data_IF_245447977760
#
_entry.id   IF_245447977760
#
_cell.length_a   1.000
_cell.length_b   1.000
_cell.length_c   1.000
_cell.angle_alpha   90.00
_cell.angle_beta   90.00
_cell.angle_gamma   90.00
#
_symmetry.space_group_name_H-M   'P 1'
#
loop_
_entity.id
_entity.type
_entity.pdbx_description
1 polymer ?
#
# COMPACT_ATOMS: atom_id res chain seq x y z
N UNK A 1 -5.00 19.68 -15.21
CA UNK A 1 -6.10 18.71 -15.34
C UNK A 1 -6.20 17.70 -14.29
N UNK A 2 -6.36 16.71 -14.51
CA UNK A 2 -7.29 15.82 -13.72
C UNK A 2 -5.62 15.06 -13.48
N UNK A 3 -4.53 14.74 -14.76
CA UNK A 3 -3.43 13.94 -13.90
C UNK A 3 -2.30 14.49 -13.00
N UNK A 4 -2.25 15.78 -12.76
CA UNK A 4 -1.68 16.48 -11.69
C UNK A 4 -2.28 17.02 -10.76
N UNK A 5 -3.41 16.96 -10.51
CA UNK A 5 -4.31 17.43 -9.39
C UNK A 5 -4.07 16.12 -8.34
N UNK A 6 -3.52 16.44 -6.74
CA UNK A 6 -3.63 15.76 -6.25
C UNK A 6 -4.73 14.74 -5.49
N UNK A 7 -6.31 15.50 -5.60
CA UNK A 7 -7.32 14.78 -4.96
C UNK A 7 -7.58 14.06 -5.86
N UNK A 8 -7.19 13.58 -7.50
CA UNK A 8 -7.20 12.87 -8.20
C UNK A 8 -6.41 11.53 -8.06
N UNK A 9 -5.02 11.74 -7.97
CA UNK A 9 -4.38 10.86 -7.68
C UNK A 9 -4.67 10.43 -6.43
N UNK A 10 -5.02 10.78 -5.22
CA UNK A 10 -5.36 10.58 -3.72
C UNK A 10 -6.49 9.52 -4.02
N UNK A 11 -7.66 10.15 -4.70
CA UNK A 11 -8.61 9.28 -5.09
C UNK A 11 -8.43 8.05 -5.37
N UNK A 12 -7.76 8.26 -7.00
CA UNK A 12 -7.07 6.69 -7.16
C UNK A 12 -6.41 5.67 -6.76
N UNK A 13 -5.35 5.72 -6.06
CA UNK A 13 -4.40 5.36 -5.12
C UNK A 13 -5.08 4.78 -4.03
N UNK A 14 -6.20 5.57 -3.59
CA UNK A 14 -6.81 5.39 -2.24
C UNK A 14 -8.08 4.38 -2.52
N UNK A 15 -8.16 4.32 -3.87
CA UNK A 15 -9.52 3.44 -4.30
C UNK A 15 -8.48 2.35 -4.30
N UNK A 16 -7.41 2.20 -5.46
CA UNK A 16 -6.28 0.83 -5.59
C UNK A 16 -6.21 0.32 -4.18
N UNK A 17 -5.54 1.19 -3.41
CA UNK A 17 -5.02 0.43 -2.08
C UNK A 17 -6.21 -0.14 -1.07
N UNK A 18 -7.32 0.57 -1.30
CA UNK A 18 -7.96 -0.14 -0.30
C UNK A 18 -9.08 -1.43 -1.09
N UNK A 19 -8.85 -1.16 -2.39
CA UNK A 19 -9.62 -2.80 -3.19
C UNK A 19 -8.56 -4.08 -2.36
N UNK A 20 -7.04 -3.66 -2.59
CA UNK A 20 -5.88 -4.61 -2.23
C UNK A 20 -6.38 -4.94 -1.00
N UNK A 21 -6.16 -3.87 0.21
CA UNK A 21 -6.23 -4.28 1.46
C UNK A 21 -7.51 -5.11 1.86
N UNK A 22 -9.05 -5.22 1.19
CA UNK A 22 -9.99 -5.54 1.37
C UNK A 22 -10.20 -6.39 0.66
N UNK A 23 -9.92 -6.77 -0.27
CA UNK A 23 -9.88 -7.93 -1.09
C UNK A 23 -8.36 -9.34 -0.15
N UNK A 24 -7.20 -8.95 0.32
CA UNK A 24 -6.45 -9.78 0.83
C UNK A 24 -7.04 -9.92 2.28
N UNK A 25 -7.72 -9.15 2.77
CA UNK A 25 -8.17 -9.55 4.19
C UNK A 25 -9.23 -10.18 3.81
N UNK A 26 -8.99 -11.64 4.83
CA UNK A 26 -10.50 -12.64 4.59
C UNK A 26 -11.46 -12.04 5.18
N UNK A 27 -12.72 -12.29 4.35
CA UNK A 27 -13.90 -12.43 4.28
C UNK A 27 -14.61 -13.26 3.95
N UNK A 28 -16.18 -13.55 4.56
CA UNK A 28 -16.54 -14.41 4.03
C UNK A 28 -17.61 -14.60 3.87
N UNK A 29 -18.45 -13.56 3.11
CA UNK A 29 -19.17 -12.78 2.04
C UNK A 29 -19.02 -11.88 1.34
N UNK A 30 -19.25 -11.46 0.03
CA UNK A 30 -18.91 -10.33 -0.58
C UNK A 30 -19.31 -9.34 0.16
N UNK A 31 -20.39 -8.90 0.77
CA UNK A 31 -20.97 -7.98 1.49
C UNK A 31 -19.71 -7.68 2.14
N UNK A 32 -19.22 -8.66 3.31
CA UNK A 32 -18.08 -8.30 4.14
C UNK A 32 -16.90 -7.41 3.18
N UNK A 33 -16.26 -8.67 2.51
CA UNK A 33 -15.40 -7.90 1.31
C UNK A 33 -15.39 -6.34 1.13
N UNK A 34 -16.92 -6.06 0.64
CA UNK A 34 -17.15 -4.83 0.14
C UNK A 34 -16.68 -3.90 1.13
N UNK A 35 -17.56 -4.16 2.48
CA UNK A 35 -17.27 -3.33 3.92
C UNK A 35 -16.02 -2.37 3.81
N UNK A 36 -15.06 -4.41 3.92
CA UNK A 36 -13.39 -3.87 4.25
C UNK A 36 -12.65 -2.99 3.27
N UNK A 37 -13.28 -2.98 1.69
CA UNK A 37 -13.08 -1.91 0.58
C UNK A 37 -13.14 -0.62 1.23
N UNK A 38 -14.55 -0.39 1.56
CA UNK A 38 -14.87 1.00 1.71
C UNK A 38 -14.01 1.32 2.86
N UNK A 39 -14.18 0.58 3.65
CA UNK A 39 -13.63 1.36 4.78
C UNK A 39 -11.70 1.59 4.75
N UNK A 40 -11.25 0.51 4.06
CA UNK A 40 -9.78 0.93 3.33
C UNK A 40 -9.54 2.18 2.71
N UNK A 41 -10.64 2.44 2.13
CA UNK A 41 -10.60 3.51 1.25
C UNK A 41 -10.71 4.67 1.66
N UNK A 42 -11.55 4.59 3.25
CA UNK A 42 -11.95 6.08 4.01
C UNK A 42 -10.55 6.13 4.05
N UNK A 43 -9.91 5.79 4.77
CA UNK A 43 -8.26 5.64 5.57
C UNK A 43 -7.21 5.92 4.70
N UNK A 44 -7.60 5.22 3.81
CA UNK A 44 -5.90 5.26 2.85
C UNK A 44 -6.20 6.67 1.91
N UNK A 45 -7.55 7.06 1.46
CA UNK A 45 -7.39 8.38 0.98
C UNK A 45 -6.76 9.35 1.02
N UNK A 46 -7.83 9.48 2.62
CA UNK A 46 -7.18 11.08 2.58
C UNK A 46 -5.61 10.82 3.06
N UNK A 47 -5.31 9.75 3.19
CA UNK A 47 -3.59 9.40 3.67
C UNK A 47 -3.06 9.82 3.21
N UNK A 48 -3.23 9.21 1.89
CA UNK A 48 -2.78 9.45 0.60
C UNK A 48 -2.61 11.29 -0.41
N UNK A 49 -3.83 11.67 0.49
CA UNK A 49 -3.80 12.73 -0.38
C UNK A 49 -2.78 13.81 0.51
N UNK A 50 -2.75 13.52 2.16
CA UNK A 50 -2.04 14.42 2.62
C UNK A 50 -0.50 14.11 2.06
N UNK A 51 0.15 12.86 2.07
CA UNK A 51 0.87 12.22 1.40
C UNK A 51 1.53 13.20 0.11
N UNK A 52 0.70 13.08 -0.66
CA UNK A 52 1.22 13.89 -2.02
C UNK A 52 1.00 15.00 -1.70
N UNK A 53 0.48 15.77 -1.00
CA UNK A 53 0.62 16.79 -0.54
C UNK A 53 1.77 17.88 0.11
N UNK A 54 1.76 17.09 0.99
CA UNK A 54 3.22 17.12 1.99
C UNK A 54 4.39 16.84 1.41
N UNK A 55 4.49 15.68 0.30
CA UNK A 55 5.45 15.19 -0.32
C UNK A 55 5.93 15.64 -1.81
N UNK A 56 5.24 17.01 -1.83
CA UNK A 56 4.81 17.43 -3.23
C UNK A 56 6.07 17.11 -4.45
N UNK A 57 6.81 17.69 -3.35
CA UNK A 57 8.45 17.25 -4.32
C UNK A 57 8.92 16.25 -4.72
N UNK A 58 8.54 15.29 -3.63
CA UNK A 58 9.03 13.94 -4.25
C UNK A 58 8.01 13.69 -5.24
N UNK A 59 6.91 13.78 -4.79
CA UNK A 59 5.59 13.51 -6.09
C UNK A 59 5.79 13.39 -7.18
N UNK A 60 5.96 14.73 -7.63
CA UNK A 60 6.36 15.64 -8.56
C UNK A 60 8.23 15.27 -9.25
N UNK A 61 8.79 14.38 -8.58
CA UNK A 61 10.07 14.22 -8.81
C UNK A 61 10.22 13.73 -9.95
N UNK A 62 9.41 12.63 -10.20
CA UNK A 62 9.38 11.66 -11.17
C UNK A 62 7.78 11.71 -11.91
N UNK A 63 8.00 10.92 -13.18
CA UNK A 63 6.47 10.64 -12.91
C UNK A 63 5.75 10.14 -12.94
N UNK A 64 4.31 10.63 -13.10
CA UNK A 64 3.37 9.65 -11.85
C UNK A 64 3.16 8.47 -12.70
N UNK A 65 3.26 7.76 -13.87
CA UNK A 65 2.70 7.04 -13.59
C UNK A 65 3.64 5.49 -13.44
N UNK A 66 5.41 6.10 -13.08
CA UNK A 66 6.39 5.34 -12.65
C UNK A 66 6.15 5.34 -10.47
N UNK A 67 5.54 6.85 -9.93
CA UNK A 67 4.77 6.33 -8.49
C UNK A 67 4.26 5.55 -8.71
N UNK A 68 2.69 5.46 -9.70
CA UNK A 68 1.63 4.41 -9.65
C UNK A 68 2.19 3.02 -8.74
N UNK A 69 2.79 2.68 -10.57
CA UNK A 69 3.58 1.21 -10.80
C UNK A 69 3.91 1.01 -9.11
N UNK A 70 5.00 1.87 -8.81
CA UNK A 70 5.92 1.45 -7.46
C UNK A 70 4.87 1.39 -6.26
N UNK A 71 3.78 2.33 -6.23
CA UNK A 71 3.05 2.33 -4.74
C UNK A 71 2.04 0.81 -5.34
N UNK A 72 1.76 0.44 -6.79
CA UNK A 72 0.52 -1.06 -6.85
C UNK A 72 1.63 -2.37 -6.28
N UNK A 73 2.95 -1.98 -7.12
CA UNK A 73 3.52 -3.31 -6.99
C UNK A 73 3.95 -3.44 -5.19
N UNK A 74 4.61 -2.38 -4.72
CA UNK A 74 4.43 -2.46 -3.13
C UNK A 74 3.46 -2.42 -2.04
N UNK A 75 2.21 -2.36 -2.45
CA UNK A 75 0.93 -2.22 -1.70
C UNK A 75 1.00 -3.74 -2.13
N UNK A 76 0.53 -4.71 -3.28
CA UNK A 76 0.20 -5.83 -3.54
C UNK A 76 1.21 -6.88 -2.55
N UNK A 77 2.18 -6.29 -2.70
CA UNK A 77 3.30 -7.55 -2.13
C UNK A 77 3.74 -7.56 -0.88
N UNK A 78 3.90 -5.99 -0.01
CA UNK A 78 3.46 -5.96 1.28
C UNK A 78 2.34 -6.60 2.12
N UNK A 79 0.81 -6.06 1.28
CA UNK A 79 -0.12 -6.53 1.91
C UNK A 79 -0.36 -8.06 1.83
N UNK A 80 -0.25 -8.84 0.58
CA UNK A 80 -0.03 -10.06 0.87
C UNK A 80 0.62 -10.98 1.55
N UNK A 81 1.96 -10.74 1.24
CA UNK A 81 2.67 -11.13 2.75
C UNK A 81 2.83 -10.58 4.25
N UNK A 82 2.34 -10.19 4.27
CA UNK A 82 1.56 -9.25 6.14
C UNK A 82 0.25 -10.19 6.61
N UNK A 83 -0.16 -9.97 5.32
CA UNK A 83 -1.95 -10.20 5.67
C UNK A 83 -1.51 -11.99 5.82
N UNK A 84 -1.03 -12.49 4.80
CA UNK A 84 -1.17 -14.22 4.79
C UNK A 84 0.09 -14.29 5.97
N UNK A 85 0.87 -14.26 6.26
CA UNK A 85 1.86 -14.02 7.67
C UNK A 85 0.75 -14.50 8.84
N UNK A 86 -0.07 -13.33 9.14
CA UNK A 86 -0.97 -13.53 9.67
C UNK A 86 -1.80 -14.40 9.73
N UNK A 87 -2.54 -14.93 8.86
CA UNK A 87 -3.62 -16.21 8.41
C UNK A 87 -2.74 -17.26 9.04
N UNK A 88 -1.73 -17.58 8.28
CA UNK A 88 -0.86 -18.89 8.88
C UNK A 88 -0.14 -18.72 10.05
N UNK A 89 -0.17 -17.84 11.20
CA UNK A 89 0.26 -17.62 12.06
C UNK A 89 -0.85 -17.70 13.69
N UNK A 90 -1.69 -16.80 12.82
CA UNK A 90 -2.91 -16.89 13.95
C UNK A 90 -4.32 -17.51 13.47
N UNK A 91 -4.58 -17.80 12.61
CA UNK A 91 -5.66 -18.32 11.81
C UNK A 91 -7.09 -18.22 12.40
N UNK A 92 -6.89 -19.23 13.35
CA UNK A 92 -7.78 -19.53 14.31
C UNK A 92 -7.92 -18.98 15.99
N UNK A 93 -7.35 -17.53 16.31
CA UNK A 93 -7.42 -16.85 17.00
C UNK A 93 -8.64 -16.06 16.85
N UNK A 94 -9.72 -15.93 15.62
CA UNK A 94 -10.95 -15.00 15.83
C UNK A 94 -10.91 -14.15 15.65
N UNK A 95 -11.19 -13.20 16.52
CA UNK A 95 -11.33 -11.68 16.68
C UNK A 95 -10.19 -10.77 16.57
N UNK A 96 -9.30 -11.81 17.14
CA UNK A 96 -7.80 -11.23 17.89
C UNK A 96 -7.33 -11.48 16.18
N UNK A 97 -7.30 -12.46 15.78
CA UNK A 97 -6.43 -12.88 14.16
C UNK A 97 -7.40 -11.72 13.32
N UNK A 98 -8.30 -11.28 13.58
CA UNK A 98 -9.42 -10.27 12.36
C UNK A 98 -8.84 -9.01 12.63
N UNK A 99 -8.49 -8.63 13.63
CA UNK A 99 -7.52 -7.12 13.78
C UNK A 99 -6.46 -7.42 13.69
N UNK A 100 -5.60 -7.98 13.80
CA UNK A 100 -4.22 -8.21 13.23
C UNK A 100 -4.06 -8.19 11.90
N UNK A 101 -4.83 -9.06 11.33
CA UNK A 101 -4.94 -9.04 9.65
C UNK A 101 -5.46 -7.60 9.14
N UNK A 102 -6.21 -6.58 10.24
CA UNK A 102 -6.14 -5.14 9.40
C UNK A 102 -5.06 -4.41 9.51
N UNK A 103 -4.47 -5.10 11.07
CA UNK A 103 -2.94 -3.89 11.45
C UNK A 103 -2.18 -4.39 10.19
N UNK A 104 -2.12 -5.61 9.48
CA UNK A 104 -1.06 -6.20 8.42
C UNK A 104 -1.85 -5.84 7.68
N UNK A 105 -2.66 -5.30 7.06
CA UNK A 105 -2.89 -4.38 5.92
C UNK A 105 -2.41 -3.03 5.94
N UNK A 106 -2.60 -2.81 7.17
CA UNK A 106 -2.58 -1.02 6.92
C UNK A 106 -0.81 -1.04 7.31
N UNK A 107 -0.08 -1.88 7.74
CA UNK A 107 1.60 -2.14 7.45
C UNK A 107 1.70 -2.08 6.15
N UNK A 108 1.06 -2.68 5.48
CA UNK A 108 1.19 -2.91 4.17
C UNK A 108 1.45 -1.15 3.35
N UNK A 109 0.16 -0.81 3.20
CA UNK A 109 -0.24 0.44 3.08
C UNK A 109 1.33 1.15 3.81
N UNK A 110 1.56 1.44 4.89
CA UNK A 110 2.89 2.29 5.18
C UNK A 110 4.52 1.84 4.42
N UNK A 111 4.31 0.21 4.09
CA UNK A 111 5.31 -0.14 3.14
C UNK A 111 5.46 0.70 1.90
N UNK A 112 4.01 0.84 1.27
CA UNK A 112 3.84 1.10 -0.16
C UNK A 112 4.09 2.58 0.21
N UNK A 113 3.74 3.04 0.80
CA UNK A 113 4.00 4.97 0.99
C UNK A 113 5.45 5.09 1.26
N UNK A 114 6.05 4.45 1.99
CA UNK A 114 7.45 4.37 2.25
C UNK A 114 8.38 4.13 1.14
N UNK A 115 7.68 3.50 -0.13
CA UNK A 115 8.26 3.24 -0.79
C UNK A 115 8.12 4.23 -2.25
N UNK A 116 7.12 4.60 -1.79
CA UNK A 116 6.48 5.65 -2.98
C UNK A 116 6.73 7.08 -3.04
N UNK A 117 6.42 7.26 -1.51
CA UNK A 117 6.83 8.82 -1.21
C UNK A 117 8.09 9.26 -0.09
N UNK A 118 8.84 8.49 0.42
CA UNK A 118 10.23 8.68 1.20
C UNK A 118 11.14 8.13 0.60
N UNK A 119 11.46 7.98 -0.65
CA UNK A 119 12.98 7.04 -0.94
C UNK A 119 12.97 5.68 -0.98
N UNK A 120 11.93 4.71 -0.44
CA UNK A 120 12.45 3.48 -0.31
C UNK A 120 12.50 2.53 -1.27
N UNK A 121 12.23 2.77 -2.44
CA UNK A 121 12.17 2.14 -3.91
C UNK A 121 13.88 2.82 -4.42
N UNK A 122 13.99 3.93 -4.18
CA UNK A 122 15.24 4.11 -4.58
C UNK A 122 16.50 3.37 -3.85
N UNK A 123 16.34 3.47 -2.02
CA UNK A 123 17.13 2.85 -1.11
C UNK A 123 17.27 1.63 -1.61
N UNK A 124 16.27 0.62 -1.52
CA UNK A 124 16.07 -0.96 -2.09
C UNK A 124 16.51 -0.99 -3.40
N UNK A 125 16.48 -0.02 -4.09
CA UNK A 125 17.29 -0.20 -5.54
C UNK A 125 18.65 -0.56 -5.68
N UNK A 126 19.33 0.72 -5.34
CA UNK A 126 20.53 0.84 -4.72
C UNK A 126 21.14 -0.10 -3.70
N UNK A 127 20.84 -0.24 -2.92
CA UNK A 127 20.99 -1.45 -2.27
C UNK A 127 21.46 -2.77 -3.17
N UNK A 128 20.21 -2.89 -3.87
CA UNK A 128 20.17 -4.29 -5.35
C UNK A 128 21.77 -4.26 -5.87
N UNK A 129 21.74 -2.73 -6.35
CA UNK A 129 22.85 -2.80 -7.36
C UNK A 129 24.48 -2.76 -6.51
N UNK A 130 24.15 -2.45 -5.64
CA UNK A 130 25.08 -2.10 -4.86
C UNK A 130 26.00 -3.65 -4.81
N UNK A 131 24.98 -4.60 -4.23
CA UNK A 131 25.11 -6.23 -4.27
C UNK A 131 25.24 -7.07 -5.12
N UNK A 132 24.49 -6.38 -6.30
CA UNK A 132 25.25 -6.88 -7.31
C UNK A 132 26.29 -6.92 -7.98
N UNK A 133 26.70 -5.56 -7.57
CA UNK A 133 28.29 -5.17 -8.20
C UNK A 133 29.24 -5.61 -7.47
N UNK A 134 29.02 -5.78 -6.14
CA UNK A 134 29.94 -6.48 -5.27
C UNK A 134 30.52 -8.12 -5.57
N UNK A 135 29.35 -8.58 -6.16
CA UNK A 135 29.83 -9.78 -6.79
C UNK A 135 30.51 -9.84 -7.87
N UNK A 136 30.85 -9.15 -8.70
CA UNK A 136 31.13 -9.06 -10.34
C UNK A 136 32.78 -9.06 -10.20
#
# INVERSE_FOLDING_TARGET
>A
MGFGHPASWALGLGVLAGAIAGTVVPSQTPAEELRHVFGFVLIFGPAIYVLITRRDEYWTSKHPYLRFIVFTVSMMTATVLLVQLVVLVLGDFGVVARAVEFLAAVAGFVVAAWMTFYGGAEAVWDEFLERTDTNW
#
